data_IF_293205126159
#
_entry.id   IF_293205126159
#
_cell.length_a   1.000
_cell.length_b   1.000
_cell.length_c   1.000
_cell.angle_alpha   90.00
_cell.angle_beta   90.00
_cell.angle_gamma   90.00
#
_symmetry.space_group_name_H-M   'P 1'
#
loop_
_entity.id
_entity.type
_entity.pdbx_description
1 polymer ?
#
# COMPACT_ATOMS: atom_id res chain seq x y z
N UNK A 1 -13.33 33.72 16.48
CA UNK A 1 -12.34 34.91 16.09
C UNK A 1 -11.29 33.82 16.37
N UNK A 2 -10.28 33.98 15.24
CA UNK A 2 -8.91 33.48 15.35
C UNK A 2 -8.23 34.38 15.65
N UNK A 3 -7.03 33.95 16.27
CA UNK A 3 -6.12 34.98 16.93
C UNK A 3 -5.19 35.85 15.94
N UNK A 4 -5.17 35.35 14.42
CA UNK A 4 -4.96 36.34 13.38
C UNK A 4 -6.23 37.91 13.51
N UNK A 5 -6.86 37.84 13.70
CA UNK A 5 -8.15 39.03 13.92
C UNK A 5 -7.75 39.59 14.59
N UNK A 6 -7.40 38.89 16.44
CA UNK A 6 -7.30 39.85 17.19
C UNK A 6 -6.11 40.42 17.49
N UNK A 7 -5.21 40.01 16.62
CA UNK A 7 -4.01 41.07 16.54
C UNK A 7 -3.76 42.01 15.29
N UNK A 8 -5.15 42.12 14.39
CA UNK A 8 -5.53 42.72 13.99
C UNK A 8 -5.76 43.69 14.00
N UNK A 9 -6.67 43.79 14.65
CA UNK A 9 -7.96 44.69 15.65
C UNK A 9 -7.15 45.16 16.87
N UNK A 10 -6.19 45.07 17.53
CA UNK A 10 -5.03 45.75 18.20
C UNK A 10 -4.03 46.35 17.46
N UNK A 11 -3.55 45.45 16.81
CA UNK A 11 -2.69 46.52 15.53
C UNK A 11 -3.65 47.93 14.97
N UNK A 12 -4.89 48.13 14.70
CA UNK A 12 -5.84 48.94 14.32
C UNK A 12 -6.24 50.34 15.24
N UNK A 13 -6.36 49.98 16.70
CA UNK A 13 -5.96 50.70 17.84
C UNK A 13 -4.66 50.99 18.46
N UNK A 14 -3.57 50.63 18.32
CA UNK A 14 -2.33 51.45 18.43
C UNK A 14 -1.87 52.18 17.03
N UNK A 15 -2.31 52.03 15.90
CA UNK A 15 -1.80 52.85 14.33
C UNK A 15 -3.10 54.11 14.73
N UNK A 16 -4.32 53.78 15.68
CA UNK A 16 -4.62 55.48 16.28
C UNK A 16 -3.91 55.85 17.65
N UNK A 17 -3.38 55.58 18.43
CA UNK A 17 -2.22 55.93 19.30
C UNK A 17 -1.11 56.29 19.18
N UNK A 18 -0.41 56.38 18.12
CA UNK A 18 0.52 57.35 17.49
C UNK A 18 1.61 56.12 17.77
N UNK A 19 1.37 54.74 18.36
CA UNK A 19 2.58 53.88 18.41
C UNK A 19 3.18 53.31 17.69
N UNK A 20 3.55 53.46 16.92
CA UNK A 20 4.27 52.93 15.39
C UNK A 20 5.55 51.32 15.74
N UNK A 21 6.49 51.59 17.06
CA UNK A 21 6.92 50.82 17.43
C UNK A 21 6.41 49.63 17.81
N UNK A 22 5.81 49.48 18.73
CA UNK A 22 4.40 48.42 18.87
C UNK A 22 3.29 47.80 17.72
N UNK A 23 2.89 48.87 17.19
CA UNK A 23 2.49 48.48 15.76
C UNK A 23 3.39 47.44 15.18
N UNK A 24 4.73 47.60 15.10
CA UNK A 24 5.44 47.02 13.97
C UNK A 24 5.41 45.60 14.62
N UNK A 25 6.03 45.38 15.91
CA UNK A 25 5.73 44.29 16.69
C UNK A 25 4.78 43.32 16.99
N UNK A 26 3.76 44.13 16.98
CA UNK A 26 2.32 43.15 16.60
C UNK A 26 2.44 42.87 15.13
N UNK A 27 2.58 43.06 13.70
CA UNK A 27 2.83 43.10 12.39
C UNK A 27 4.17 41.64 12.58
N UNK A 28 4.86 41.70 12.91
CA UNK A 28 5.59 40.43 13.00
C UNK A 28 4.98 39.72 13.70
N UNK A 29 4.44 39.71 14.71
CA UNK A 29 3.99 38.46 15.65
C UNK A 29 2.55 37.98 14.51
N UNK A 30 1.77 38.59 13.88
CA UNK A 30 0.60 38.34 12.60
C UNK A 30 1.67 37.31 11.53
N UNK A 31 2.56 37.62 11.20
CA UNK A 31 3.52 37.08 10.34
C UNK A 31 3.65 35.67 10.67
N UNK A 32 4.38 35.38 12.45
CA UNK A 32 4.38 34.36 12.99
C UNK A 32 3.54 33.37 13.33
N UNK A 33 2.22 34.33 13.95
CA UNK A 33 1.34 33.66 13.89
C UNK A 33 0.55 32.99 12.88
N UNK A 34 0.40 33.36 11.52
CA UNK A 34 0.01 32.77 9.96
C UNK A 34 0.88 31.22 9.92
N UNK A 35 2.47 31.57 9.75
CA UNK A 35 3.30 30.86 9.65
C UNK A 35 2.80 29.57 10.62
N UNK A 36 2.85 29.67 11.88
CA UNK A 36 2.41 28.67 12.67
C UNK A 36 1.09 28.02 12.52
N UNK A 37 0.17 28.55 11.86
CA UNK A 37 -1.02 27.89 11.14
C UNK A 37 -1.06 27.16 9.86
N UNK A 38 -0.31 27.43 9.21
CA UNK A 38 0.00 27.07 8.06
C UNK A 38 1.03 25.63 8.35
N UNK A 39 1.89 25.74 9.41
CA UNK A 39 2.42 24.41 9.80
C UNK A 39 1.45 23.23 10.82
N UNK A 40 0.99 24.38 11.52
CA UNK A 40 -0.72 23.33 11.87
C UNK A 40 -1.36 22.45 11.07
N UNK A 41 -1.65 22.78 9.93
CA UNK A 41 -2.67 22.41 9.56
C UNK A 41 -1.75 21.15 8.48
N UNK A 42 -0.64 21.54 8.05
CA UNK A 42 0.70 20.37 7.62
C UNK A 42 0.81 18.99 8.56
N UNK A 43 1.03 19.70 9.55
CA UNK A 43 0.93 18.88 10.61
C UNK A 43 -0.13 17.45 10.83
N UNK A 44 -1.69 18.22 10.66
CA UNK A 44 -2.86 17.66 10.97
C UNK A 44 -3.21 16.92 9.46
N UNK A 45 -2.42 17.09 8.06
CA UNK A 45 -2.65 16.19 7.21
C UNK A 45 -1.50 15.22 7.37
N UNK A 46 -0.86 15.46 7.57
CA UNK A 46 0.58 14.32 7.85
C UNK A 46 0.28 13.25 8.97
N UNK A 47 -0.58 13.93 9.87
CA UNK A 47 -1.05 12.91 11.10
C UNK A 47 -2.17 12.10 10.98
N UNK A 48 -2.94 12.94 9.73
CA UNK A 48 -4.16 11.80 9.39
C UNK A 48 -3.31 10.87 8.41
N UNK A 49 -2.69 11.33 7.45
CA UNK A 49 -2.38 10.17 6.73
C UNK A 49 -1.31 9.36 7.19
N UNK A 50 -0.41 9.33 8.86
CA UNK A 50 0.11 8.46 9.08
C UNK A 50 -1.18 7.67 10.12
N UNK A 51 -1.69 8.14 10.62
CA UNK A 51 -2.91 7.24 11.26
C UNK A 51 -3.55 6.61 10.39
N UNK A 52 -4.11 7.08 9.04
CA UNK A 52 -4.43 5.81 7.99
C UNK A 52 -3.39 4.77 7.61
N UNK A 53 -2.21 5.12 7.13
CA UNK A 53 -1.10 4.05 7.44
C UNK A 53 -1.49 3.14 8.18
N UNK A 54 -1.30 3.42 9.58
CA UNK A 54 -1.31 2.49 10.94
C UNK A 54 -2.56 1.41 10.67
N UNK A 55 -3.35 2.14 10.32
CA UNK A 55 -4.89 1.61 10.34
C UNK A 55 -4.71 0.51 9.45
N UNK A 56 -4.21 0.71 7.97
CA UNK A 56 -4.24 -0.67 7.40
C UNK A 56 -2.98 -1.65 8.12
N UNK A 57 -2.16 -0.80 8.69
CA UNK A 57 -1.09 -2.01 9.13
C UNK A 57 -1.53 -3.02 9.97
N UNK A 58 -2.39 -2.79 10.76
CA UNK A 58 -3.36 -3.54 11.59
C UNK A 58 -4.72 -4.25 11.23
N UNK A 59 -4.80 -3.83 9.96
CA UNK A 59 -5.72 -4.58 9.24
C UNK A 59 -5.17 -6.30 8.00
N UNK A 60 -3.59 -5.58 8.08
CA UNK A 60 -3.31 -6.73 6.98
C UNK A 60 -2.77 -7.97 7.54
N UNK A 61 -3.20 -8.94 7.34
CA UNK A 61 -2.94 -10.51 7.78
C UNK A 61 -1.65 -11.06 6.52
N UNK A 62 -0.54 -11.48 7.43
CA UNK A 62 0.78 -12.03 6.56
C UNK A 62 0.10 -13.73 6.50
N UNK A 63 0.42 -14.24 5.53
CA UNK A 63 0.71 -15.85 5.20
C UNK A 63 1.55 -16.13 5.28
N UNK A 64 2.05 -17.50 5.21
CA UNK A 64 3.28 -18.22 5.15
C UNK A 64 4.29 -18.58 3.29
N UNK A 65 3.15 -17.86 2.93
CA UNK A 65 3.04 -17.19 1.06
C UNK A 65 3.58 -16.15 0.63
N UNK A 66 3.85 -15.84 -0.64
CA UNK A 66 4.29 -14.21 -0.78
C UNK A 66 3.27 -13.66 -1.06
N UNK A 67 1.86 -13.70 -0.38
CA UNK A 67 0.28 -12.89 -0.56
C UNK A 67 0.35 -12.69 1.01
N UNK A 68 -0.53 -11.60 0.95
CA UNK A 68 -1.30 -10.52 2.46
C UNK A 68 -2.87 -10.85 2.04
N UNK A 69 -3.71 -10.63 2.90
CA UNK A 69 -4.99 -10.70 2.99
C UNK A 69 -5.44 -9.74 4.05
N UNK A 70 -6.57 -9.05 3.86
CA UNK A 70 -7.15 -7.95 4.89
C UNK A 70 -7.77 -9.04 6.04
N UNK A 71 -8.44 -8.02 7.07
CA UNK A 71 -9.18 -8.95 8.14
C UNK A 71 -10.77 -8.43 7.77
N UNK A 72 -10.61 -7.59 7.05
CA UNK A 72 -12.36 -7.33 6.39
C UNK A 72 -12.41 -8.45 5.53
N UNK A 73 -11.59 -8.56 4.36
CA UNK A 73 -12.11 -10.08 3.40
C UNK A 73 -11.08 -10.64 3.33
N UNK A 74 -10.96 -11.66 3.95
CA UNK A 74 -9.52 -12.77 3.53
C UNK A 74 -9.82 -13.48 2.72
N UNK A 75 -11.13 -13.14 1.68
CA UNK A 75 -11.35 -13.77 0.08
C UNK A 75 -10.32 -13.26 -0.81
N UNK A 76 -9.81 -12.32 -0.60
CA UNK A 76 -9.47 -11.00 -1.87
C UNK A 76 -7.48 -11.15 -1.32
N UNK A 77 -6.51 -11.43 -1.78
CA UNK A 77 -4.82 -11.80 -2.09
C UNK A 77 -4.35 -10.42 -2.92
N UNK A 78 -3.30 -9.83 -1.57
CA UNK A 78 -2.75 -9.03 -2.34
C UNK A 78 -1.39 -9.44 -2.36
N UNK A 79 -0.06 -8.91 -3.27
CA UNK A 79 0.79 -9.11 -3.40
C UNK A 79 2.14 -8.86 -2.07
N UNK A 80 2.28 -9.37 -1.69
CA UNK A 80 3.22 -8.94 -0.08
C UNK A 80 4.44 -8.56 -0.71
N UNK A 81 5.40 -8.55 -1.99
CA UNK A 81 6.35 -8.03 -1.70
C UNK A 81 6.09 -6.43 -2.34
N UNK A 82 4.89 -6.02 -2.79
CA UNK A 82 4.55 -4.46 -3.32
C UNK A 82 4.19 -3.87 -1.85
N UNK A 83 3.32 -4.89 -1.07
CA UNK A 83 3.33 -4.21 0.20
C UNK A 83 4.38 -4.04 0.90
N UNK A 84 5.09 -4.58 1.00
CA UNK A 84 6.79 -4.81 1.89
C UNK A 84 7.63 -3.58 1.07
N UNK A 85 7.53 -3.45 -0.21
CA UNK A 85 8.16 -2.09 -0.81
C UNK A 85 7.60 -1.00 -0.62
N UNK A 86 6.49 -1.17 -1.29
CA UNK A 86 5.92 0.78 -1.55
C UNK A 86 4.59 0.86 -0.39
N UNK A 87 4.16 -0.23 0.47
CA UNK A 87 2.87 -0.20 0.74
C UNK A 87 1.47 0.18 0.24
N UNK A 88 1.63 -0.67 -1.15
CA UNK A 88 0.27 -0.58 -2.35
C UNK A 88 -0.06 -1.81 -2.33
N UNK A 89 -1.33 -1.94 -1.91
CA UNK A 89 -2.12 -3.55 -2.01
C UNK A 89 -2.32 -3.72 -3.41
N UNK A 90 -1.90 -4.05 -3.95
CA UNK A 90 -1.97 -4.92 -5.32
C UNK A 90 -2.40 -6.44 -5.64
N UNK A 91 -3.71 -6.10 -5.44
CA UNK A 91 -4.31 -7.64 -5.93
C UNK A 91 -3.72 -8.22 -6.57
N UNK A 92 -3.34 -9.43 -6.62
CA UNK A 92 -3.18 -10.38 -7.67
C UNK A 92 -3.69 -11.93 -8.31
N UNK A 93 -3.84 -11.82 -9.18
CA UNK A 93 -4.50 -12.88 -10.01
C UNK A 93 -4.19 -14.41 -9.80
N UNK A 94 -5.38 -15.04 -9.49
CA UNK A 94 -5.30 -16.25 -8.78
C UNK A 94 -5.62 -17.14 -10.08
N UNK A 95 -4.40 -18.33 -9.91
CA UNK A 95 -4.84 -19.35 -10.80
C UNK A 95 -5.48 -20.65 -10.54
N UNK A 96 -7.10 -20.71 -10.50
CA UNK A 96 -7.64 -21.93 -9.54
C UNK A 96 -7.50 -23.00 -10.21
N UNK A 97 -6.42 -23.20 -11.30
CA UNK A 97 -6.41 -24.46 -11.53
C UNK A 97 -5.17 -25.69 -11.28
N UNK A 98 -4.53 -24.50 -10.52
CA UNK A 98 -2.94 -24.70 -9.77
C UNK A 98 -2.44 -24.43 -8.97
N UNK A 99 -3.58 -23.86 -8.35
CA UNK A 99 -3.44 -23.18 -6.53
C UNK A 99 -2.32 -21.60 -6.83
N UNK A 100 -1.71 -21.44 -7.83
CA UNK A 100 -0.86 -20.34 -8.08
C UNK A 100 -1.49 -19.25 -8.33
N UNK A 101 -0.49 -17.95 -7.75
CA UNK A 101 -1.43 -16.22 -8.20
C UNK A 101 0.14 -15.27 -8.98
N UNK A 102 -0.16 -14.84 -9.83
CA UNK A 102 1.00 -13.84 -10.00
C UNK A 102 0.41 -12.15 -9.85
N UNK A 103 1.83 -11.57 -9.34
CA UNK A 103 1.12 -9.97 -9.31
C UNK A 103 1.35 -9.56 -10.38
N UNK A 104 -0.09 -8.11 -11.38
CA UNK A 104 0.21 -7.69 -12.02
C UNK A 104 1.36 -6.82 -12.37
N UNK A 105 1.57 -5.93 -10.86
CA UNK A 105 2.71 -5.45 -10.82
C UNK A 105 4.00 -5.42 -10.88
N UNK A 106 4.69 -6.63 -9.91
CA UNK A 106 6.12 -6.55 -9.48
C UNK A 106 6.32 -7.90 -10.45
N UNK A 107 5.06 -8.68 -10.69
CA UNK A 107 5.64 -9.90 -11.45
C UNK A 107 5.95 -11.64 -10.56
N UNK A 108 5.26 -11.14 -9.07
CA UNK A 108 5.61 -12.44 -8.07
C UNK A 108 4.91 -13.25 -7.99
N UNK A 109 5.34 -14.63 -8.34
CA UNK A 109 4.51 -15.74 -8.94
C UNK A 109 4.52 -16.01 -7.55
N UNK A 110 3.38 -16.86 -6.56
CA UNK A 110 3.81 -17.54 -5.56
C UNK A 110 2.56 -18.72 -5.22
N UNK A 111 1.93 -19.61 -4.49
CA UNK A 111 0.97 -20.49 -3.97
C UNK A 111 0.09 -20.12 -3.18
N UNK A 112 -1.03 -19.52 -3.24
CA UNK A 112 -1.90 -19.77 -2.11
C UNK A 112 -2.60 -20.88 -2.01
N UNK A 113 -3.03 -21.71 -2.73
CA UNK A 113 -3.17 -23.14 -2.01
C UNK A 113 -1.85 -24.73 -2.70
N UNK A 114 -1.63 -25.00 -1.44
CA UNK A 114 -0.79 -25.45 -1.36
C UNK A 114 -1.11 -27.30 -2.02
N UNK A 115 -2.67 -27.60 -1.66
CA UNK A 115 -3.13 -28.64 -2.13
C UNK A 115 -3.62 -28.60 -3.09
N UNK A 116 -4.29 -27.95 -3.87
CA UNK A 116 -4.29 -27.55 -5.14
C UNK A 116 -3.71 -27.86 -6.24
N UNK A 117 -1.94 -27.07 -5.44
CA UNK A 117 -1.15 -26.94 -6.40
C UNK A 117 0.00 -28.30 -6.62
N UNK A 118 -0.02 -29.13 -5.53
CA UNK A 118 0.30 -30.94 -5.14
C UNK A 118 -0.32 -31.71 -6.33
N UNK A 119 -1.71 -31.20 -5.91
CA UNK A 119 -2.65 -32.12 -7.27
C UNK A 119 -2.53 -31.62 -8.57
N UNK A 120 -2.03 -30.66 -9.12
CA UNK A 120 -1.44 -30.44 -10.68
C UNK A 120 -0.49 -30.74 -10.69
N UNK A 121 0.54 -30.29 -10.05
CA UNK A 121 1.61 -31.25 -10.04
C UNK A 121 2.06 -32.57 -10.25
N UNK A 122 1.00 -32.83 -9.76
CA UNK A 122 1.05 -34.52 -9.86
C UNK A 122 0.69 -35.13 -10.92
N UNK A 123 -0.87 -34.08 -11.42
CA UNK A 123 -1.13 -34.89 -12.80
C UNK A 123 -0.26 -34.24 -13.90
N UNK A 124 0.66 -33.28 -14.14
CA UNK A 124 1.31 -32.91 -15.14
C UNK A 124 2.72 -33.62 -15.08
N UNK A 125 3.08 -34.32 -13.94
CA UNK A 125 3.78 -35.36 -13.81
C UNK A 125 3.80 -36.40 -14.84
N UNK A 126 2.40 -37.20 -14.13
CA UNK A 126 1.96 -38.09 -14.74
C UNK A 126 1.69 -38.32 -16.64
N UNK A 127 1.16 -36.94 -17.01
CA UNK A 127 0.89 -36.57 -18.43
C UNK A 127 2.44 -36.78 -18.87
N UNK A 128 3.58 -36.47 -18.19
CA UNK A 128 5.09 -36.37 -18.88
C UNK A 128 5.10 -37.78 -18.87
N UNK A 129 5.21 -38.25 -17.98
CA UNK A 129 5.78 -39.78 -18.16
C UNK A 129 4.67 -40.18 -19.38
N UNK A 130 3.96 -40.55 -19.42
CA UNK A 130 2.58 -40.68 -20.35
C UNK A 130 2.97 -40.08 -22.01
N UNK A 131 3.40 -39.01 -22.16
CA UNK A 131 4.33 -38.45 -23.40
C UNK A 131 5.86 -39.39 -24.15
N UNK A 132 6.31 -39.32 -22.78
CA UNK A 132 7.30 -39.87 -22.63
C UNK A 132 7.27 -41.26 -23.45
N UNK A 133 6.75 -42.01 -22.81
CA UNK A 133 6.47 -43.19 -22.98
C UNK A 133 5.88 -43.85 -24.36
N UNK A 134 5.17 -42.49 -25.21
CA UNK A 134 4.40 -42.88 -26.53
C UNK A 134 5.25 -42.32 -27.41
N UNK A 135 6.28 -41.26 -26.69
CA UNK A 135 7.69 -40.45 -28.03
C UNK A 135 8.72 -42.10 -27.91
N UNK A 136 9.00 -42.84 -26.83
CA UNK A 136 10.17 -43.83 -27.20
C UNK A 136 9.23 -45.26 -27.61
N UNK A 137 7.65 -45.91 -27.27
CA UNK A 137 7.29 -46.56 -28.76
C UNK A 137 7.22 -46.12 -30.05
N UNK A 138 6.98 -44.51 -30.88
CA UNK A 138 7.42 -44.07 -31.53
C UNK A 138 8.65 -44.60 -32.17
N UNK A 139 9.63 -44.09 -31.57
CA UNK A 139 11.05 -44.56 -31.88
C UNK A 139 11.56 -45.95 -32.30
N UNK A 140 10.62 -47.24 -31.16
CA UNK A 140 11.59 -48.36 -31.84
C UNK A 140 10.15 -48.85 -33.31
N UNK A 141 9.49 -48.14 -33.65
CA UNK A 141 8.49 -48.72 -35.00
C UNK A 141 9.33 -47.95 -36.13
N UNK A 142 10.36 -46.72 -35.77
CA UNK A 142 10.34 -46.34 -37.21
C UNK A 142 12.56 -46.84 -37.45
N UNK A 143 12.52 -48.22 -36.50
CA UNK A 143 14.21 -48.53 -36.58
C UNK A 143 13.70 -50.30 -36.92
N UNK A 144 12.41 -50.40 -38.12
CA UNK A 144 11.99 -51.48 -38.91
C UNK A 144 11.12 -50.96 -40.16
#
# INVERSE_FOLDING_TARGET
MGLYEGIKDVAKVMRQADNIDLCLKLLDLSDIALDMQEEKVNLKEENSKLKERLNLLDKVIRHDSLYITLKEDESIFYCAHCWDSSRQLIQVECNDYNGTFKCPHCKTVGVYDKELHAKAEEKFGETLKQFNSRQSRKKQWDMY
#
